data_IF_049884423666
#
_entry.id   IF_049884423666
#
_cell.length_a   1.000
_cell.length_b   1.000
_cell.length_c   1.000
_cell.angle_alpha   90.00
_cell.angle_beta   90.00
_cell.angle_gamma   90.00
#
_symmetry.space_group_name_H-M   'P 1'
#
loop_
_entity.id
_entity.type
_entity.pdbx_description
1 polymer ?
#
# COMPACT_ATOMS: atom_id res chain seq x y z
N UNK A 1 142.76 -1.76 8.69
CA UNK A 1 142.98 -2.67 7.46
C UNK A 1 141.82 -3.06 6.68
N UNK A 2 141.42 -2.79 5.57
CA UNK A 2 140.33 -2.82 4.38
C UNK A 2 140.23 -4.55 3.86
N UNK A 3 138.70 -4.96 4.14
CA UNK A 3 137.93 -5.71 2.95
C UNK A 3 136.95 -6.26 3.25
N UNK A 4 135.49 -5.56 2.33
CA UNK A 4 134.91 -6.38 1.79
C UNK A 4 133.24 -6.55 2.90
N UNK A 5 132.28 -6.79 2.19
CA UNK A 5 131.82 -6.38 0.65
C UNK A 5 130.31 -6.35 0.82
N UNK A 6 129.53 -5.53 0.00
CA UNK A 6 128.42 -5.26 -1.18
C UNK A 6 127.25 -6.60 -0.92
N UNK A 7 126.00 -5.51 -0.56
CA UNK A 7 124.94 -5.40 -1.52
C UNK A 7 124.18 -7.22 -1.61
N UNK A 8 122.78 -7.21 -1.43
CA UNK A 8 121.93 -7.48 -1.89
C UNK A 8 120.60 -6.89 -1.48
N UNK A 9 120.38 -6.03 -2.95
CA UNK A 9 118.92 -5.77 -2.95
C UNK A 9 118.05 -6.16 -3.41
N UNK A 10 116.68 -6.43 -2.49
CA UNK A 10 115.79 -7.49 -1.91
C UNK A 10 114.29 -6.39 -2.38
N UNK A 11 113.89 -6.63 -3.49
CA UNK A 11 112.51 -5.68 -3.87
C UNK A 11 111.26 -6.65 -3.83
N UNK A 12 110.73 -6.58 -2.65
CA UNK A 12 109.27 -7.16 -1.83
C UNK A 12 108.24 -6.21 -1.51
N UNK A 13 107.42 -5.75 -1.28
CA UNK A 13 106.46 -5.85 -2.24
C UNK A 13 105.12 -5.23 -2.14
N UNK A 14 104.26 -4.78 -3.14
CA UNK A 14 103.32 -4.05 -3.41
C UNK A 14 102.01 -4.70 -2.51
N UNK A 15 102.47 -6.26 -1.67
CA UNK A 15 101.37 -6.72 -1.36
C UNK A 15 101.13 -6.79 0.37
N UNK A 16 101.79 -5.91 0.66
CA UNK A 16 101.57 -5.74 2.65
C UNK A 16 100.56 -5.01 2.67
N UNK A 17 100.15 -3.96 2.12
CA UNK A 17 99.54 -2.56 2.08
C UNK A 17 98.11 -3.35 1.51
N UNK A 18 97.91 -4.07 0.51
CA UNK A 18 96.75 -4.72 0.36
C UNK A 18 96.40 -5.99 0.67
N UNK A 19 97.20 -6.37 2.04
CA UNK A 19 96.63 -7.64 2.64
C UNK A 19 95.91 -6.77 4.04
N UNK A 20 96.64 -6.11 4.39
CA UNK A 20 96.15 -4.91 5.63
C UNK A 20 94.70 -4.57 4.96
N UNK A 21 94.58 -3.73 3.83
CA UNK A 21 93.21 -3.25 3.34
C UNK A 21 91.99 -4.27 3.48
N UNK A 22 92.52 -5.50 2.72
CA UNK A 22 91.77 -6.73 2.55
C UNK A 22 90.91 -7.45 3.96
N UNK A 23 92.08 -7.20 5.46
CA UNK A 23 91.19 -7.74 6.67
C UNK A 23 90.54 -6.15 7.02
N UNK A 24 90.84 -5.17 7.06
CA UNK A 24 90.08 -4.47 7.24
C UNK A 24 88.89 -3.84 6.47
N UNK A 25 88.75 -4.30 5.50
CA UNK A 25 87.18 -4.52 4.68
C UNK A 25 86.51 -5.80 5.10
N UNK A 26 87.06 -6.90 5.11
CA UNK A 26 86.28 -7.70 5.69
C UNK A 26 86.24 -7.61 7.22
N UNK A 27 86.79 -7.10 8.32
CA UNK A 27 85.92 -6.76 9.48
C UNK A 27 84.68 -5.62 9.47
N UNK A 28 85.06 -4.55 8.12
CA UNK A 28 83.56 -3.99 8.15
C UNK A 28 82.43 -4.64 7.67
N UNK A 29 82.64 -5.79 6.83
CA UNK A 29 81.49 -6.63 5.97
C UNK A 29 81.11 -7.38 7.44
N UNK A 30 81.86 -7.31 8.51
CA UNK A 30 81.35 -8.06 9.61
C UNK A 30 80.34 -7.21 10.55
N UNK A 31 80.77 -6.07 10.80
CA UNK A 31 80.09 -5.09 11.28
C UNK A 31 78.87 -4.40 10.43
N UNK A 32 79.18 -4.68 9.35
CA UNK A 32 77.62 -4.48 8.72
C UNK A 32 76.34 -5.35 8.20
N UNK A 33 76.92 -6.66 8.82
CA UNK A 33 76.03 -7.81 8.83
C UNK A 33 75.65 -7.89 10.48
N UNK A 34 75.95 -7.29 10.85
CA UNK A 34 75.48 -7.40 12.30
C UNK A 34 74.49 -6.00 12.31
N UNK A 35 75.04 -4.93 12.00
CA UNK A 35 73.71 -3.83 11.88
C UNK A 35 73.05 -4.36 11.37
N UNK A 36 72.93 -4.81 10.11
CA UNK A 36 71.79 -5.56 8.98
C UNK A 36 70.41 -6.12 9.87
N UNK A 37 71.51 -7.22 10.55
CA UNK A 37 70.50 -8.28 11.14
C UNK A 37 69.80 -7.67 12.80
N UNK A 38 70.54 -6.54 13.84
CA UNK A 38 69.44 -5.62 14.42
C UNK A 38 68.52 -4.61 13.86
N UNK A 39 68.76 -3.88 12.60
CA UNK A 39 67.75 -3.19 12.27
C UNK A 39 66.62 -4.25 11.34
N UNK A 40 66.74 -5.49 10.74
CA UNK A 40 65.71 -6.41 10.83
C UNK A 40 65.13 -6.93 12.04
N UNK A 41 65.77 -7.25 12.83
CA UNK A 41 65.28 -7.54 14.38
C UNK A 41 64.07 -6.67 14.79
N UNK A 42 64.23 -5.03 14.38
CA UNK A 42 63.50 -4.09 15.29
C UNK A 42 64.10 -3.61 16.29
N UNK A 43 66.02 -4.24 16.78
CA UNK A 43 65.97 -3.67 18.20
C UNK A 43 65.97 -2.36 18.26
N UNK A 44 65.27 -2.28 19.14
CA UNK A 44 64.72 -1.01 19.83
C UNK A 44 64.00 0.34 18.80
N UNK A 45 63.01 -0.20 18.13
CA UNK A 45 62.64 0.31 16.75
C UNK A 45 63.26 1.09 16.10
N UNK A 46 64.50 1.06 16.26
CA UNK A 46 65.21 1.66 14.74
C UNK A 46 65.09 1.33 13.23
N UNK A 47 64.68 -0.05 13.15
CA UNK A 47 64.31 -0.22 11.74
C UNK A 47 63.03 0.24 11.38
N UNK A 48 62.14 0.05 12.42
CA UNK A 48 60.65 0.63 12.55
C UNK A 48 60.38 1.81 12.49
N UNK A 49 60.55 2.84 13.28
CA UNK A 49 60.83 4.46 13.65
C UNK A 49 61.38 5.21 12.74
N UNK A 50 62.41 4.93 12.57
CA UNK A 50 63.75 5.61 12.09
C UNK A 50 64.42 5.71 10.53
N UNK A 51 64.35 4.08 10.34
CA UNK A 51 64.93 3.33 9.00
C UNK A 51 64.12 3.29 8.08
N UNK A 52 62.87 2.47 8.61
CA UNK A 52 61.72 2.26 7.76
C UNK A 52 61.35 3.65 6.60
N UNK A 53 60.95 4.85 7.24
CA UNK A 53 60.35 6.02 6.40
C UNK A 53 61.32 6.76 5.35
N UNK A 54 62.75 6.37 5.94
CA UNK A 54 63.89 7.16 4.74
C UNK A 54 64.25 5.70 3.56
N UNK A 55 64.44 4.78 4.07
CA UNK A 55 65.20 3.51 3.18
C UNK A 55 64.29 2.50 2.35
N UNK A 56 62.61 2.69 2.98
CA UNK A 56 61.61 1.91 2.17
C UNK A 56 61.79 1.72 0.62
N UNK A 57 62.13 3.35 0.32
CA UNK A 57 62.01 3.53 -1.48
C UNK A 57 63.33 3.00 -2.12
N UNK A 58 64.50 2.84 -1.35
CA UNK A 58 65.52 2.46 -1.97
C UNK A 58 65.89 0.84 -2.35
N UNK A 59 66.07 0.79 -3.71
CA UNK A 59 65.94 -0.71 -4.02
C UNK A 59 67.31 -1.75 -3.37
N UNK A 60 67.17 -2.82 -3.38
CA UNK A 60 68.28 -3.51 -2.31
C UNK A 60 68.01 -3.13 -1.00
N UNK A 61 68.03 -1.77 -0.52
CA UNK A 61 68.24 -1.75 1.25
C UNK A 61 67.45 -1.78 1.77
N UNK A 62 65.73 -1.73 0.75
CA UNK A 62 64.44 -2.18 1.90
C UNK A 62 64.49 -3.46 2.34
N UNK A 63 65.25 -4.54 1.15
CA UNK A 63 65.37 -6.07 2.23
C UNK A 63 65.69 -5.64 3.71
N UNK A 64 66.07 -5.27 3.83
CA UNK A 64 67.06 -5.20 5.19
C UNK A 64 65.99 -4.48 6.45
N UNK A 65 65.08 -3.43 6.12
CA UNK A 65 63.70 -3.46 7.18
C UNK A 65 62.95 -4.37 7.45
N UNK A 66 62.79 -3.99 8.91
CA UNK A 66 61.67 -4.91 9.21
C UNK A 66 60.21 -5.13 8.71
N UNK A 67 59.62 -6.18 9.12
CA UNK A 67 57.89 -5.86 8.11
C UNK A 67 57.44 -4.94 8.73
N UNK A 68 56.58 -4.69 8.12
CA UNK A 68 55.72 -3.31 8.44
C UNK A 68 54.63 -3.67 9.47
N UNK A 69 54.36 -3.38 10.21
CA UNK A 69 52.99 -3.72 11.28
C UNK A 69 52.25 -2.65 10.65
N UNK A 70 50.88 -3.71 11.19
CA UNK A 70 49.59 -3.34 10.52
C UNK A 70 49.04 -1.81 10.83
N UNK A 71 49.38 -1.88 11.68
CA UNK A 71 49.11 -0.17 12.24
C UNK A 71 50.22 0.45 10.63
N UNK A 72 51.02 0.54 10.49
CA UNK A 72 52.01 1.24 9.83
C UNK A 72 51.37 0.71 8.30
N UNK A 73 51.09 0.17 8.14
CA UNK A 73 50.53 -0.50 6.53
C UNK A 73 49.05 0.23 7.08
N UNK A 74 48.34 0.37 7.72
CA UNK A 74 47.25 1.32 8.23
C UNK A 74 47.33 2.56 7.56
N UNK A 75 48.59 3.12 8.13
CA UNK A 75 49.22 4.54 7.87
C UNK A 75 49.63 4.96 6.78
N UNK A 76 49.99 3.98 5.96
CA UNK A 76 50.63 4.33 4.37
C UNK A 76 49.91 4.01 3.62
N UNK A 77 48.33 3.49 3.79
CA UNK A 77 47.74 2.78 2.75
C UNK A 77 46.19 4.10 2.68
N UNK A 78 46.48 4.51 4.01
CA UNK A 78 45.36 5.85 4.55
C UNK A 78 43.65 5.16 5.23
N UNK A 79 44.14 3.75 5.42
CA UNK A 79 43.33 3.18 5.71
C UNK A 79 42.22 3.96 6.95
N UNK A 80 41.27 4.26 6.90
CA UNK A 80 40.11 4.97 7.66
C UNK A 80 40.26 4.14 9.34
N UNK A 81 40.48 2.88 9.39
CA UNK A 81 40.38 1.75 10.75
C UNK A 81 41.91 1.15 10.72
N UNK A 82 42.72 1.62 11.81
CA UNK A 82 43.69 1.24 12.23
C UNK A 82 44.01 0.16 12.82
N UNK A 83 42.76 -0.34 13.65
CA UNK A 83 42.82 -1.71 14.09
C UNK A 83 41.70 -2.57 13.89
N UNK A 84 41.59 -4.16 13.94
CA UNK A 84 40.77 -4.73 13.84
C UNK A 84 39.35 -4.77 14.75
N UNK A 85 39.47 -4.21 15.82
CA UNK A 85 38.53 -3.74 16.84
C UNK A 85 37.55 -2.76 16.12
N UNK A 86 38.43 -1.51 15.92
CA UNK A 86 37.58 -0.25 15.15
C UNK A 86 36.74 -0.84 13.94
N UNK A 87 37.15 -1.72 12.92
CA UNK A 87 36.45 -2.19 11.68
C UNK A 87 34.82 -2.91 12.52
N UNK A 88 35.39 -4.17 12.99
CA UNK A 88 34.46 -4.57 14.05
C UNK A 88 33.15 -3.32 14.48
N UNK A 89 33.52 -2.60 15.17
CA UNK A 89 32.38 -1.58 16.01
C UNK A 89 31.71 -0.71 14.42
N UNK A 90 32.69 -0.80 13.74
CA UNK A 90 31.69 -0.06 12.94
C UNK A 90 31.07 -0.75 12.01
N UNK A 91 31.20 -1.87 11.67
CA UNK A 91 30.20 -3.52 11.07
C UNK A 91 29.14 -3.16 11.85
N UNK A 92 29.13 -3.53 13.13
CA UNK A 92 28.05 -3.31 14.05
C UNK A 92 27.03 -2.28 14.13
N UNK A 93 27.67 -1.25 14.05
CA UNK A 93 26.81 0.15 13.67
C UNK A 93 26.60 0.27 12.32
N UNK A 94 26.68 -0.18 11.06
CA UNK A 94 26.51 -0.43 10.14
C UNK A 94 25.31 -1.22 10.24
N UNK A 95 25.19 -2.51 10.52
CA UNK A 95 24.02 -3.26 11.30
C UNK A 95 23.23 -2.71 11.60
N UNK A 96 23.31 -2.26 12.76
CA UNK A 96 22.35 -1.47 13.32
C UNK A 96 21.60 -0.30 12.81
N UNK A 97 21.98 0.31 11.81
CA UNK A 97 21.95 1.10 10.54
C UNK A 97 20.62 0.47 9.51
N UNK A 98 20.98 -0.79 9.28
CA UNK A 98 20.55 -1.30 8.17
C UNK A 98 19.13 -2.05 8.98
N UNK A 99 19.52 -2.48 10.10
CA UNK A 99 18.21 -2.72 10.87
C UNK A 99 16.98 -1.93 11.31
N UNK A 100 17.61 -0.48 11.42
CA UNK A 100 16.46 0.15 11.62
C UNK A 100 16.28 1.39 10.42
N UNK A 101 16.61 1.04 9.04
CA UNK A 101 16.22 1.34 8.00
C UNK A 101 15.49 0.36 7.39
N UNK A 102 15.63 -1.27 7.80
CA UNK A 102 14.82 -2.36 7.45
C UNK A 102 13.35 -2.10 8.02
N UNK A 103 13.66 -1.50 9.30
CA UNK A 103 12.04 -1.51 9.97
C UNK A 103 11.34 -0.24 9.63
N UNK A 104 12.14 0.88 9.36
CA UNK A 104 11.33 1.98 8.53
C UNK A 104 10.70 1.60 7.20
N UNK A 105 11.32 0.87 6.48
CA UNK A 105 10.94 0.44 4.48
C UNK A 105 9.54 -0.37 4.81
N UNK A 106 9.52 -1.62 6.19
CA UNK A 106 8.58 -2.49 6.22
C UNK A 106 7.24 -1.49 7.06
N UNK A 107 7.23 -0.63 7.50
CA UNK A 107 6.17 0.03 8.66
C UNK A 107 5.87 1.25 7.39
N UNK A 108 6.75 1.66 6.80
CA UNK A 108 6.44 2.25 4.99
C UNK A 108 5.30 1.49 4.23
N UNK A 109 5.82 -0.03 3.90
CA UNK A 109 5.38 -0.33 3.10
C UNK A 109 3.92 -0.75 3.41
N UNK A 110 3.75 -1.13 4.52
CA UNK A 110 2.62 -1.67 5.35
C UNK A 110 1.86 -0.62 5.18
N UNK A 111 2.07 0.63 5.51
CA UNK A 111 1.21 2.15 5.79
C UNK A 111 0.87 2.47 4.11
N UNK A 112 1.55 2.21 3.13
CA UNK A 112 1.37 2.13 1.82
C UNK A 112 0.20 1.43 1.28
N UNK A 113 0.29 0.15 1.41
CA UNK A 113 -1.04 -0.74 1.11
C UNK A 113 -2.37 -0.54 1.94
N UNK A 114 -1.95 0.02 3.27
CA UNK A 114 -3.39 0.68 3.56
C UNK A 114 -4.30 1.53 3.11
N UNK A 115 -3.16 2.57 2.50
CA UNK A 115 -3.45 3.56 1.57
C UNK A 115 -3.87 3.53 0.62
N UNK A 116 -3.38 2.08 -0.45
CA UNK A 116 -4.08 1.49 -1.33
C UNK A 116 -5.45 0.79 -1.28
N UNK A 117 -5.58 0.07 -0.47
CA UNK A 117 -6.84 -0.63 0.58
C UNK A 117 -7.86 0.69 0.41
N UNK A 118 -7.65 1.76 1.34
CA UNK A 118 -8.57 2.75 1.35
C UNK A 118 -8.95 3.74 -0.03
N UNK A 119 -7.86 3.98 -0.73
CA UNK A 119 -8.30 4.61 -1.52
C UNK A 119 -9.17 3.52 -2.68
N UNK A 120 -8.85 2.32 -2.31
CA UNK A 120 -9.58 1.08 -3.31
C UNK A 120 -11.26 1.10 -2.88
N UNK A 121 -11.39 1.34 -1.78
CA UNK A 121 -12.68 1.89 -1.07
C UNK A 121 -13.32 2.82 -1.07
N UNK A 122 -12.56 3.38 -1.34
CA UNK A 122 -13.17 5.16 -1.48
C UNK A 122 -13.65 5.32 -2.89
N UNK A 123 -12.64 4.97 -4.14
CA UNK A 123 -13.50 5.14 -5.14
C UNK A 123 -14.43 3.98 -5.36
N UNK A 124 -15.05 2.81 -4.48
CA UNK A 124 -16.13 2.24 -4.66
C UNK A 124 -17.16 2.94 -3.94
N UNK A 125 -17.05 3.75 -3.20
CA UNK A 125 -18.20 4.56 -2.23
C UNK A 125 -18.63 5.60 -3.53
N UNK A 126 -17.39 6.28 -3.69
CA UNK A 126 -17.64 7.48 -5.10
C UNK A 126 -18.16 7.09 -6.40
N UNK A 127 -18.21 5.43 -6.79
CA UNK A 127 -19.03 5.15 -7.65
C UNK A 127 -20.06 5.20 -7.25
N UNK A 128 -20.39 4.33 -6.44
CA UNK A 128 -22.15 4.31 -5.78
C UNK A 128 -22.63 5.49 -6.02
N UNK A 129 -22.19 6.67 -5.25
CA UNK A 129 -22.95 7.77 -5.24
C UNK A 129 -23.14 8.51 -6.38
N UNK A 130 -22.07 8.61 -7.13
CA UNK A 130 -22.23 8.68 -8.74
C UNK A 130 -23.30 7.91 -9.82
N UNK A 131 -23.47 6.61 -9.18
CA UNK A 131 -24.80 5.60 -9.67
C UNK A 131 -25.63 5.98 -8.76
N UNK A 132 -25.89 6.66 -7.55
CA UNK A 132 -26.79 7.34 -7.15
C UNK A 132 -27.56 8.59 -7.47
N UNK A 133 -26.42 9.67 -7.57
CA UNK A 133 -26.73 11.14 -7.98
C UNK A 133 -27.42 10.56 -9.72
N UNK A 134 -26.95 9.38 -10.34
CA UNK A 134 -27.98 9.35 -11.74
C UNK A 134 -29.27 8.78 -11.41
N UNK A 135 -29.73 7.87 -10.78
CA UNK A 135 -30.27 7.51 -10.54
C UNK A 135 -31.71 8.38 -9.98
N UNK A 136 -31.27 9.09 -9.12
CA UNK A 136 -32.01 10.63 -8.18
C UNK A 136 -32.42 11.37 -9.66
N UNK A 137 -31.31 11.55 -10.29
CA UNK A 137 -31.53 12.61 -11.61
C UNK A 137 -32.41 12.10 -12.72
N UNK A 138 -32.48 10.83 -12.99
CA UNK A 138 -33.17 10.00 -14.01
C UNK A 138 -34.75 9.83 -12.79
N UNK A 139 -34.90 9.63 -11.70
CA UNK A 139 -36.29 10.11 -10.89
C UNK A 139 -36.75 11.39 -11.10
N UNK A 140 -35.91 12.26 -10.73
CA UNK A 140 -36.41 13.67 -10.95
C UNK A 140 -36.73 14.22 -12.56
N UNK A 141 -36.37 14.18 -13.25
CA UNK A 141 -36.55 14.20 -14.96
C UNK A 141 -37.84 13.28 -15.48
N UNK A 142 -37.92 11.70 -15.10
CA UNK A 142 -39.23 11.10 -16.07
C UNK A 142 -40.00 10.99 -14.56
N UNK A 143 -40.18 11.33 -13.46
CA UNK A 143 -40.76 10.84 -12.90
C UNK A 143 -41.39 12.22 -12.15
N UNK A 144 -40.92 13.16 -11.66
CA UNK A 144 -41.47 13.93 -11.03
C UNK A 144 -41.31 15.35 -11.72
N UNK A 145 -40.76 15.81 -12.93
CA UNK A 145 -40.80 17.02 -13.65
C UNK A 145 -41.55 16.64 -15.24
N UNK A 146 -42.17 15.36 -15.32
CA UNK A 146 -42.79 15.01 -16.54
C UNK A 146 -44.09 16.07 -16.39
N UNK A 147 -44.48 16.96 -17.39
CA UNK A 147 -45.76 17.39 -17.34
C UNK A 147 -47.38 16.80 -17.41
N UNK A 148 -47.27 15.21 -17.02
CA UNK A 148 -48.14 14.04 -17.08
C UNK A 148 -47.95 13.40 -15.82
N UNK A 149 -48.55 13.25 -14.89
CA UNK A 149 -48.14 11.96 -14.23
C UNK A 149 -47.43 10.72 -14.62
N UNK A 150 -46.59 10.35 -14.24
CA UNK A 150 -45.66 8.83 -14.85
C UNK A 150 -46.60 7.84 -15.04
N UNK A 151 -46.48 7.42 -16.41
CA UNK A 151 -47.58 6.11 -16.38
C UNK A 151 -46.93 4.81 -15.39
N UNK A 152 -47.86 4.30 -14.85
CA UNK A 152 -47.62 3.41 -13.78
C UNK A 152 -46.62 1.89 -14.26
N UNK A 153 -46.69 1.96 -15.80
CA UNK A 153 -45.36 0.97 -15.80
C UNK A 153 -43.99 1.72 -15.96
N UNK A 154 -43.72 2.76 -16.22
CA UNK A 154 -42.34 3.51 -15.49
C UNK A 154 -41.86 3.41 -14.26
N UNK A 155 -42.68 3.20 -13.40
CA UNK A 155 -42.81 2.97 -11.99
C UNK A 155 -42.51 1.94 -11.52
N UNK A 156 -43.00 0.43 -12.87
CA UNK A 156 -42.72 -1.01 -12.18
C UNK A 156 -41.09 -0.96 -12.95
N UNK A 157 -40.69 -0.51 -13.81
CA UNK A 157 -39.33 -0.39 -14.62
C UNK A 157 -38.45 -0.06 -13.65
N UNK A 158 -38.58 0.95 -12.59
CA UNK A 158 -37.92 1.43 -11.94
C UNK A 158 -37.71 1.22 -11.08
N UNK A 159 -38.77 0.21 -10.16
CA UNK A 159 -38.22 -0.92 -8.62
C UNK A 159 -37.69 -1.49 -9.19
N UNK A 160 -38.07 -2.54 -10.71
CA UNK A 160 -37.21 -3.65 -11.10
C UNK A 160 -35.59 -3.12 -10.94
N UNK A 161 -34.65 -1.80 -10.71
CA UNK A 161 -33.93 -1.25 -11.04
C UNK A 161 -33.26 -1.65 -9.76
N UNK A 162 -34.07 -1.18 -8.82
CA UNK A 162 -33.72 -1.18 -7.37
C UNK A 162 -33.51 -2.37 -6.27
N UNK A 163 -32.38 -2.56 -5.88
CA UNK A 163 -32.47 -3.72 -4.89
C UNK A 163 -33.45 -4.71 -4.85
N UNK A 164 -33.13 -5.83 -5.32
CA UNK A 164 -34.44 -7.07 -5.97
C UNK A 164 -35.63 -7.11 -4.67
N UNK A 165 -35.01 -7.34 -3.04
CA UNK A 165 -36.20 -7.45 -2.23
C UNK A 165 -36.86 -7.00 -1.70
N UNK A 166 -36.60 -5.74 -2.19
CA UNK A 166 -38.05 -4.53 -2.16
C UNK A 166 -38.65 -4.12 -2.87
N UNK A 167 -38.06 -4.26 -4.08
CA UNK A 167 -38.69 -3.94 -5.59
C UNK A 167 -40.03 -4.94 -5.74
N UNK A 168 -39.56 -6.55 -5.51
CA UNK A 168 -40.59 -7.61 -5.82
C UNK A 168 -41.53 -7.22 -4.94
N UNK A 169 -41.37 -7.18 -3.29
CA UNK A 169 -42.96 -6.62 -2.52
C UNK A 169 -43.21 -5.46 -3.30
N UNK A 170 -43.26 -4.24 -3.75
CA UNK A 170 -43.42 -3.14 -3.82
C UNK A 170 -44.20 -3.24 -5.63
N UNK A 171 -43.79 -4.26 -6.38
CA UNK A 171 -44.24 -5.07 -7.63
C UNK A 171 -45.30 -5.44 -7.49
N UNK A 172 -45.22 -6.05 -6.63
CA UNK A 172 -46.36 -7.13 -6.28
C UNK A 172 -47.47 -6.44 -5.72
N UNK A 173 -47.60 -5.09 -5.01
CA UNK A 173 -48.49 -4.42 -4.48
C UNK A 173 -48.74 -3.50 -6.12
N UNK A 174 -48.00 -2.95 -6.54
CA UNK A 174 -48.20 -2.09 -7.77
C UNK A 174 -49.54 -3.06 -8.57
N UNK A 175 -49.00 -3.91 -9.37
CA UNK A 175 -49.64 -5.11 -10.11
C UNK A 175 -51.00 -5.47 -9.18
N UNK A 176 -51.12 -5.75 -8.45
CA UNK A 176 -52.07 -6.46 -7.57
C UNK A 176 -53.78 -4.73 -6.96
N UNK A 177 -52.75 -3.75 -7.23
CA UNK A 177 -53.28 -2.39 -7.42
C UNK A 177 -53.87 -2.16 -8.22
N UNK A 178 -52.99 -2.15 -9.65
CA UNK A 178 -53.50 -2.07 -11.09
C UNK A 178 -54.83 -3.25 -11.22
N UNK A 179 -54.55 -4.43 -10.80
CA UNK A 179 -55.62 -5.42 -11.61
C UNK A 179 -56.60 -4.78 -10.69
N UNK A 180 -57.13 -4.66 -9.59
CA UNK A 180 -58.19 -4.05 -8.69
C UNK A 180 -58.36 -2.84 -9.32
N UNK A 181 -58.25 -1.77 -9.82
CA UNK A 181 -58.17 -0.57 -10.25
C UNK A 181 -59.39 -0.62 -11.57
N UNK A 182 -58.64 -1.66 -12.30
CA UNK A 182 -59.09 -2.26 -13.86
C UNK A 182 -60.43 -3.06 -13.45
N UNK A 183 -60.60 -3.78 -12.83
CA UNK A 183 -61.91 -4.76 -12.45
C UNK A 183 -62.87 -3.89 -11.63
N UNK A 184 -62.00 -2.85 -10.59
CA UNK A 184 -63.05 -1.92 -10.41
C UNK A 184 -64.09 -1.09 -11.07
N UNK A 185 -63.16 -0.60 -11.96
CA UNK A 185 -63.71 0.43 -13.68
C UNK A 185 -64.52 -0.37 -14.49
N UNK A 186 -64.33 -1.70 -14.20
CA UNK A 186 -65.11 -2.65 -15.19
C UNK A 186 -66.44 -2.89 -14.57
N UNK A 187 -66.42 -2.79 -13.34
CA UNK A 187 -67.77 -3.44 -12.48
C UNK A 187 -68.49 -2.31 -12.45
N UNK A 188 -67.84 -0.96 -11.82
CA UNK A 188 -68.45 0.29 -11.69
C UNK A 188 -69.34 0.83 -13.08
N UNK A 189 -68.28 0.36 -14.28
CA UNK A 189 -69.34 0.76 -15.26
C UNK A 189 -70.39 -0.16 -15.96
N UNK A 190 -70.23 -1.63 -15.21
CA UNK A 190 -71.73 -2.45 -15.54
C UNK A 190 -72.93 -1.79 -14.18
N UNK A 191 -72.26 -1.67 -13.18
CA UNK A 191 -73.48 -0.88 -12.50
C UNK A 191 -74.07 0.70 -12.58
N UNK A 192 -73.06 1.34 -13.55
CA UNK A 192 -73.39 2.71 -13.69
C UNK A 192 -75.01 2.89 -13.98
N UNK A 193 -75.45 1.95 -14.31
CA UNK A 193 -76.97 1.73 -14.89
C UNK A 193 -77.96 1.15 -14.21
N UNK A 194 -77.49 -0.05 -13.30
CA UNK A 194 -77.99 -0.59 -12.47
C UNK A 194 -78.54 -0.48 -11.53
N UNK A 195 -80.19 -1.30 -10.87
CA UNK A 195 -80.70 -0.63 -10.07
C UNK A 195 -80.06 -1.06 -8.91
N UNK A 196 -80.11 0.29 -8.22
CA UNK A 196 -79.16 0.38 -6.50
C UNK A 196 -79.31 -0.92 -5.72
N UNK A 197 -80.57 -1.20 -5.27
CA UNK A 197 -80.36 -2.30 -4.20
C UNK A 197 -80.26 -3.76 -5.13
N UNK A 198 -80.08 -4.17 -5.97
CA UNK A 198 -79.47 -5.22 -6.67
C UNK A 198 -78.32 -4.83 -7.04
N UNK A 199 -77.15 -3.80 -6.73
CA UNK A 199 -75.92 -3.62 -7.11
C UNK A 199 -75.66 -3.86 -5.31
N UNK A 200 -75.86 -3.26 -4.30
CA UNK A 200 -75.85 -3.07 -3.00
C UNK A 200 -76.15 -4.77 -2.38
N UNK A 201 -76.81 -5.43 -2.87
CA UNK A 201 -76.99 -6.68 -2.44
C UNK A 201 -75.68 -7.65 -2.78
N UNK A 202 -75.14 -7.45 -4.55
CA UNK A 202 -73.60 -7.99 -4.67
C UNK A 202 -72.67 -7.16 -4.10
N UNK A 203 -72.42 -6.00 -4.18
CA UNK A 203 -71.77 -5.73 -3.53
C UNK A 203 -71.31 -6.22 -1.64
N UNK A 204 -72.22 -6.62 -1.30
CA UNK A 204 -72.53 -6.78 0.41
C UNK A 204 -71.98 -8.19 0.36
N UNK A 205 -72.25 -8.55 -0.77
CA UNK A 205 -71.27 -10.18 -0.94
C UNK A 205 -69.79 -10.23 -0.84
N UNK A 206 -69.27 -9.41 -1.10
CA UNK A 206 -67.83 -9.06 -0.79
C UNK A 206 -67.13 -8.14 0.26
N UNK A 207 -67.31 -9.17 1.34
CA UNK A 207 -67.29 -8.93 2.32
C UNK A 207 -65.75 -9.06 2.75
N UNK A 208 -64.55 -9.57 1.66
CA UNK A 208 -63.04 -9.84 2.12
C UNK A 208 -62.48 -8.69 1.51
N UNK A 209 -63.55 -8.05 0.18
CA UNK A 209 -62.49 -7.50 -0.84
C UNK A 209 -63.33 -5.80 -0.49
N UNK A 210 -63.28 -5.19 0.71
CA UNK A 210 -63.27 -3.84 1.05
C UNK A 210 -62.35 -2.80 -0.16
N UNK A 211 -61.32 -3.18 0.00
CA UNK A 211 -60.90 -2.37 -1.17
C UNK A 211 -61.52 -2.18 -2.25
N UNK A 212 -61.83 -3.44 -2.82
CA UNK A 212 -62.81 -3.76 -4.89
C UNK A 212 -63.94 -2.90 -4.41
N UNK A 213 -64.44 -2.97 -3.34
CA UNK A 213 -66.09 -3.01 -2.79
C UNK A 213 -65.90 -1.11 -2.91
N UNK A 214 -64.75 -0.10 -2.43
CA UNK A 214 -64.15 1.13 -2.52
C UNK A 214 -64.00 1.48 -4.02
N UNK A 215 -63.36 1.04 -4.61
CA UNK A 215 -63.01 1.37 -6.09
C UNK A 215 -64.21 1.32 -7.22
N UNK A 216 -64.54 0.29 -6.35
CA UNK A 216 -65.81 0.47 -7.96
C UNK A 216 -66.78 1.62 -7.17
N UNK A 217 -66.85 1.78 -6.09
CA UNK A 217 -67.97 3.01 -5.69
C UNK A 217 -67.38 4.61 -6.11
N UNK A 218 -65.63 4.78 -6.70
CA UNK A 218 -64.76 5.43 -6.92
C UNK A 218 -64.78 6.17 -7.85
N UNK A 219 -65.46 4.69 -8.52
CA UNK A 219 -65.23 5.03 -10.32
C UNK A 219 -66.47 5.04 -10.69
N UNK A 220 -67.37 5.33 -10.21
CA UNK A 220 -69.19 5.39 -10.96
C UNK A 220 -69.51 7.24 -10.02
N UNK A 221 -70.48 7.61 -10.84
CA UNK A 221 -70.85 8.84 -10.69
C UNK A 221 -71.53 8.70 -8.86
N UNK A 222 -70.90 9.77 -8.52
CA UNK A 222 -71.21 10.10 -6.88
C UNK A 222 -72.72 10.07 -6.85
N UNK A 223 -73.67 10.47 -7.39
CA UNK A 223 -75.34 10.11 -7.21
C UNK A 223 -75.40 8.09 -7.48
N UNK A 224 -75.29 7.68 -8.04
CA UNK A 224 -75.13 6.34 -8.02
C UNK A 224 -74.36 5.61 -6.96
N UNK A 225 -73.36 5.89 -6.48
CA UNK A 225 -72.20 5.33 -5.53
C UNK A 225 -73.31 5.73 -4.41
N UNK A 226 -74.20 7.14 -4.09
CA UNK A 226 -74.60 7.33 -2.71
C UNK A 226 -75.87 6.78 -2.98
N UNK A 227 -76.48 6.40 -3.93
CA UNK A 227 -77.44 5.63 -4.02
C UNK A 227 -77.87 4.18 -3.43
N UNK A 228 -76.57 3.41 -4.01
CA UNK A 228 -75.91 2.02 -3.98
C UNK A 228 -75.46 2.06 -2.06
N UNK A 229 -75.11 2.99 -1.84
CA UNK A 229 -74.67 2.75 -0.56
C UNK A 229 -75.86 3.14 0.46
N UNK A 230 -76.85 3.53 0.36
CA UNK A 230 -77.89 4.01 0.44
C UNK A 230 -78.82 2.68 1.13
N UNK A 231 -78.73 1.53 0.18
CA UNK A 231 -79.35 0.40 -0.43
C UNK A 231 -78.38 -0.95 0.51
N UNK A 232 -77.14 -0.08 1.20
CA UNK A 232 -76.21 -1.06 2.11
C UNK A 232 -76.89 -1.51 3.56
N UNK A 233 -76.61 -2.73 4.52
CA UNK A 233 -76.71 -3.00 5.38
C UNK A 233 -75.69 -1.85 5.97
N UNK A 234 -76.13 -1.28 7.28
CA UNK A 234 -75.51 0.16 8.18
C UNK A 234 -74.09 -0.18 8.52
N UNK A 235 -73.69 -1.58 9.05
CA UNK A 235 -72.28 -1.48 9.60
C UNK A 235 -71.45 -1.51 8.65
N UNK A 236 -71.86 -2.22 6.99
CA UNK A 236 -70.89 -1.97 5.68
C UNK A 236 -70.83 -0.98 5.30
N UNK A 237 -72.14 -0.09 4.91
CA UNK A 237 -72.02 1.32 4.85
C UNK A 237 -70.88 2.20 5.88
N UNK A 238 -70.94 1.82 6.83
CA UNK A 238 -70.35 2.64 8.06
C UNK A 238 -68.69 1.96 7.32
N UNK A 239 -68.58 0.94 7.19
CA UNK A 239 -67.07 0.32 6.89
C UNK A 239 -66.11 0.91 5.32
N UNK A 240 -67.25 1.07 4.91
CA UNK A 240 -66.98 1.80 3.09
C UNK A 240 -66.67 3.08 3.52
N UNK A 241 -67.55 4.05 4.15
CA UNK A 241 -67.92 5.62 3.82
C UNK A 241 -66.28 5.69 5.16
N UNK A 242 -66.03 5.15 5.63
CA UNK A 242 -64.67 4.89 6.74
C UNK A 242 -63.27 5.27 6.42
N UNK A 243 -63.86 4.07 5.21
CA UNK A 243 -62.34 3.56 4.68
C UNK A 243 -62.24 4.62 3.07
N UNK A 244 -63.16 5.02 2.14
CA UNK A 244 -63.15 5.97 1.47
C UNK A 244 -62.47 7.70 2.14
N UNK A 245 -63.04 7.54 3.38
CA UNK A 245 -62.53 8.92 3.78
C UNK A 245 -60.96 9.01 4.24
N UNK A 246 -60.62 8.00 4.07
CA UNK A 246 -58.80 7.79 4.81
C UNK A 246 -58.11 7.73 3.26
N UNK A 247 -58.76 7.41 2.45
CA UNK A 247 -58.37 6.95 0.73
C UNK A 247 -57.56 8.50 0.15
N UNK A 248 -57.85 9.84 0.58
CA UNK A 248 -57.45 11.20 0.24
C UNK A 248 -56.47 11.33 1.15
#
# INVERSE_FOLDING_TARGET
MAKKSKAAKGNESGGSRLVTALIALVIILIWLAVFGFLIKLDVGGIGSNMLYPVLKDVPVVNKILPEPSEAMQAEEDNYQYNTLRSANERIKALESQLESQGGTANANSDYIAQLEAEIKNLQKYKKEQDDFDKRVAEFDEKVVFNDNAPDISEYEKYYASIQPENAERIYNQVVQELQNQQQAKKIATLYSNAEPAKAATVLSEMTHDLDLVCAILDNMSEKQAAAIIQELDSGFAAQITKKMSMAG
#
